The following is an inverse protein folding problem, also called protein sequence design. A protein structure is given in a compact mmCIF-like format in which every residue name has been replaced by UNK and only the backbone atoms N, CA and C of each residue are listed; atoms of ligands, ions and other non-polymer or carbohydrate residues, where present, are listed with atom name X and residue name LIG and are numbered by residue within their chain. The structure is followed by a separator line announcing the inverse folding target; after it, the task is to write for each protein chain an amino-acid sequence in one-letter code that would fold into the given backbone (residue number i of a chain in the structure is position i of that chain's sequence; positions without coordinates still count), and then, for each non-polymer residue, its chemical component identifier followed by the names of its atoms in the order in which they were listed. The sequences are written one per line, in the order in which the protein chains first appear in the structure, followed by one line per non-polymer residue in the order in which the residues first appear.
data_IF_343982737444
#
_entry.id   IF_343982737444
#
_cell.length_a   1.000
_cell.length_b   1.000
_cell.length_c   1.000
_cell.angle_alpha   90.00
_cell.angle_beta   90.00
_cell.angle_gamma   90.00
#
_symmetry.space_group_name_H-M   'P 1'
#
loop_
_entity.id
_entity.type
_entity.pdbx_description
1 polymer ?
#
# COMPACT_ATOMS: atom_id res chain seq x y z
N UNK A 1 2.16 8.85 -27.01
CA UNK A 1 1.00 8.44 -28.36
C UNK A 1 1.56 7.95 -29.27
N UNK A 2 0.68 6.39 -29.55
CA UNK A 2 1.13 5.92 -30.72
C UNK A 2 -0.22 5.78 -31.46
N UNK A 3 0.18 6.26 -33.02
CA UNK A 3 -0.65 6.04 -33.95
C UNK A 3 -0.50 4.73 -34.63
N UNK A 4 -1.62 3.84 -34.44
CA UNK A 4 -1.19 2.16 -35.58
C UNK A 4 -2.73 2.61 -36.61
N UNK A 5 -1.70 2.17 -37.53
CA UNK A 5 -2.86 2.34 -39.14
C UNK A 5 -2.79 0.74 -39.35
N UNK A 6 -4.44 0.55 -39.84
CA UNK A 6 -4.66 -0.88 -40.35
C UNK A 6 -4.88 -1.73 -39.25
N UNK A 7 -4.82 -1.54 -38.14
CA UNK A 7 -5.17 -2.12 -36.65
C UNK A 7 -6.67 -2.46 -36.50
N UNK A 8 -6.93 -3.93 -36.36
CA UNK A 8 -8.47 -3.47 -35.48
C UNK A 8 -8.33 -3.79 -33.87
N UNK A 9 -9.77 -3.85 -33.28
CA UNK A 9 -9.71 -3.91 -31.78
C UNK A 9 -8.71 -5.06 -31.18
N UNK A 10 -9.27 -6.32 -31.75
CA UNK A 10 -8.29 -7.22 -31.14
C UNK A 10 -7.18 -7.53 -31.33
N UNK A 11 -6.50 -6.69 -32.33
CA UNK A 11 -4.98 -6.83 -32.37
C UNK A 11 -4.48 -5.80 -31.55
N UNK A 12 -5.33 -4.60 -31.17
CA UNK A 12 -5.02 -3.35 -29.68
C UNK A 12 -4.91 -4.15 -28.73
N UNK A 13 -5.75 -4.83 -28.20
CA UNK A 13 -6.44 -5.41 -27.04
C UNK A 13 -5.20 -6.71 -26.21
N UNK A 14 -5.18 -7.71 -28.25
CA UNK A 14 -3.83 -7.96 -27.51
C UNK A 14 -2.53 -7.81 -27.05
N UNK A 15 -2.18 -6.79 -27.99
CA UNK A 15 -1.06 -6.04 -27.75
C UNK A 15 -0.99 -5.60 -26.35
N UNK A 16 -1.96 -5.20 -25.95
CA UNK A 16 -2.37 -4.19 -24.08
C UNK A 16 -2.13 -5.16 -23.56
N UNK A 17 -2.93 -6.11 -23.68
CA UNK A 17 -2.93 -7.74 -22.70
C UNK A 17 -1.20 -7.86 -22.50
N UNK A 18 -0.34 -8.37 -23.93
CA UNK A 18 0.66 -8.42 -23.75
C UNK A 18 2.27 -7.57 -22.90
N UNK A 19 1.60 -5.98 -23.14
CA UNK A 19 2.09 -4.95 -22.30
C UNK A 19 1.51 -5.17 -20.38
N UNK A 20 0.69 -5.58 -20.77
CA UNK A 20 0.55 -5.42 -19.25
C UNK A 20 1.34 -7.19 -18.50
N UNK A 21 1.86 -7.65 -19.27
CA UNK A 21 1.77 -9.44 -19.10
C UNK A 21 3.28 -8.93 -18.55
N UNK A 22 4.27 -8.07 -19.47
CA UNK A 22 5.28 -7.89 -19.31
C UNK A 22 5.59 -7.01 -18.21
N UNK A 23 4.85 -6.20 -18.03
CA UNK A 23 5.53 -5.00 -16.70
C UNK A 23 4.82 -5.46 -15.47
N UNK A 24 3.95 -6.60 -15.65
CA UNK A 24 3.57 -7.23 -14.40
C UNK A 24 4.75 -8.63 -13.87
N UNK A 25 5.46 -8.95 -14.71
CA UNK A 25 6.28 -9.62 -15.09
C UNK A 25 7.60 -9.19 -14.07
N UNK A 26 8.34 -7.95 -14.88
CA UNK A 26 9.04 -7.14 -14.57
C UNK A 26 8.84 -6.30 -13.37
N UNK A 27 7.88 -5.73 -12.56
CA UNK A 27 7.57 -5.49 -11.57
C UNK A 27 7.53 -6.36 -10.43
N UNK A 28 7.47 -7.58 -10.49
CA UNK A 28 7.48 -9.25 -9.43
C UNK A 28 8.76 -8.82 -9.31
N UNK A 29 10.31 -9.06 -10.49
CA UNK A 29 11.54 -9.47 -10.56
C UNK A 29 11.96 -7.98 -10.43
N UNK A 30 11.17 -6.68 -9.98
CA UNK A 30 12.04 -5.78 -9.41
C UNK A 30 11.03 -4.96 -9.00
N UNK A 31 10.69 -5.51 -7.08
CA UNK A 31 9.69 -4.64 -6.46
C UNK A 31 10.58 -3.13 -6.06
N UNK A 32 11.52 -2.84 -6.23
CA UNK A 32 11.98 -1.83 -6.01
C UNK A 32 11.77 -0.53 -7.24
N UNK A 33 11.26 -1.25 -7.74
CA UNK A 33 10.83 -0.05 -9.65
C UNK A 33 9.72 -0.88 -9.88
N UNK A 34 8.41 -0.56 -9.65
CA UNK A 34 7.54 -1.66 -9.91
C UNK A 34 7.24 -0.60 -11.27
N UNK A 35 6.52 -1.03 -12.82
CA UNK A 35 6.14 0.05 -13.48
C UNK A 35 4.17 -0.15 -13.12
N UNK A 36 4.29 1.42 -13.38
CA UNK A 36 2.38 1.67 -13.09
C UNK A 36 2.16 2.66 -14.17
N UNK A 37 1.29 2.09 -15.45
CA UNK A 37 0.96 2.66 -16.13
C UNK A 37 -1.06 3.11 -16.13
N UNK A 38 -1.45 3.92 -17.37
CA UNK A 38 -2.72 3.69 -17.62
C UNK A 38 -2.72 3.77 -19.08
N UNK A 39 -3.86 3.15 -19.55
CA UNK A 39 -3.68 3.09 -21.14
C UNK A 39 -5.25 3.37 -21.44
N UNK A 40 -5.16 4.50 -22.49
CA UNK A 40 -6.24 4.17 -23.21
C UNK A 40 -6.43 4.60 -24.78
N UNK A 41 -7.19 4.15 -25.60
CA UNK A 41 -7.23 4.02 -27.40
C UNK A 41 -8.26 4.48 -27.91
N UNK A 42 -8.62 4.74 -28.86
CA UNK A 42 -9.80 4.93 -29.71
C UNK A 42 -9.78 4.51 -31.24
N UNK A 43 -10.52 3.94 -31.55
CA UNK A 43 -10.54 3.59 -33.01
C UNK A 43 -10.99 4.39 -33.95
N UNK A 44 -10.79 4.48 -35.56
CA UNK A 44 -11.53 5.00 -36.09
C UNK A 44 -12.68 4.61 -36.80
N UNK A 45 -12.55 3.57 -36.80
CA UNK A 45 -14.01 2.18 -37.02
C UNK A 45 -15.19 3.00 -35.96
N UNK A 46 -15.36 3.20 -34.52
CA UNK A 46 -16.06 3.49 -33.82
C UNK A 46 -16.82 4.07 -34.08
N UNK A 47 -16.41 5.45 -34.87
CA UNK A 47 -17.42 6.51 -35.27
C UNK A 47 -17.42 6.70 -36.79
N UNK A 48 -18.63 7.57 -37.20
CA UNK A 48 -18.97 7.78 -38.78
C UNK A 48 -17.76 8.30 -39.38
N UNK A 49 -17.37 9.34 -38.47
CA UNK A 49 -16.05 10.62 -39.06
C UNK A 49 -15.50 11.20 -38.02
N UNK A 50 -14.21 10.60 -37.58
CA UNK A 50 -13.48 11.20 -36.27
C UNK A 50 -12.43 11.95 -37.22
N UNK A 51 -12.01 13.22 -36.47
CA UNK A 51 -11.23 13.78 -36.63
C UNK A 51 -9.95 13.13 -35.69
N UNK A 52 -8.22 13.24 -35.92
CA UNK A 52 -7.47 13.01 -35.28
C UNK A 52 -7.66 13.16 -33.95
N UNK A 53 -8.00 14.91 -33.90
CA UNK A 53 -8.54 14.97 -32.67
C UNK A 53 -9.46 14.92 -31.95
N UNK A 54 -10.26 14.43 -32.34
CA UNK A 54 -11.63 13.69 -31.96
C UNK A 54 -11.05 12.05 -30.78
N UNK A 55 -10.28 11.76 -31.80
CA UNK A 55 -9.60 10.30 -31.42
C UNK A 55 -8.63 10.25 -30.11
N UNK A 56 -7.93 11.38 -30.31
CA UNK A 56 -7.04 11.87 -29.03
C UNK A 56 -7.76 12.04 -27.85
N UNK A 57 -9.06 13.09 -28.03
CA UNK A 57 -9.77 13.13 -27.00
C UNK A 57 -10.63 11.86 -26.14
N UNK A 58 -10.97 10.97 -27.10
CA UNK A 58 -11.66 9.52 -26.47
C UNK A 58 -10.33 8.78 -25.85
N UNK A 59 -9.09 8.33 -26.16
CA UNK A 59 -8.37 8.06 -26.15
C UNK A 59 -8.07 8.44 -24.90
N UNK A 60 -7.53 9.95 -24.58
CA UNK A 60 -6.98 10.38 -23.30
C UNK A 60 -8.43 10.01 -22.15
N UNK A 61 -9.87 10.22 -22.56
CA UNK A 61 -10.88 10.10 -21.42
C UNK A 61 -10.71 8.75 -21.25
N UNK A 62 -10.54 7.60 -21.97
CA UNK A 62 -10.17 6.21 -21.77
C UNK A 62 -9.41 5.88 -20.86
N UNK A 63 -8.21 6.29 -20.85
CA UNK A 63 -7.20 6.36 -20.00
C UNK A 63 -7.21 7.13 -18.90
N UNK A 64 -8.30 7.62 -18.91
CA UNK A 64 -8.40 8.44 -17.44
C UNK A 64 -9.58 7.29 -16.91
N UNK A 65 -10.17 7.04 -17.29
CA UNK A 65 -10.87 5.93 -16.90
C UNK A 65 -9.99 4.73 -15.97
N UNK A 66 -8.90 4.43 -17.18
CA UNK A 66 -8.39 2.89 -17.02
C UNK A 66 -7.61 3.31 -15.45
N UNK A 67 -6.93 4.59 -15.42
CA UNK A 67 -6.83 5.63 -14.05
C UNK A 67 -7.33 5.20 -13.16
N UNK A 68 -8.50 5.46 -13.24
CA UNK A 68 -9.10 5.66 -11.76
C UNK A 68 -9.98 4.04 -11.27
N UNK A 69 -9.72 3.26 -12.00
CA UNK A 69 -10.41 1.53 -12.54
C UNK A 69 -9.18 1.24 -11.54
N UNK A 70 -8.05 1.48 -11.91
CA UNK A 70 -6.82 1.04 -10.99
C UNK A 70 -6.39 1.16 -9.52
N UNK A 71 -7.08 2.47 -9.76
CA UNK A 71 -6.98 3.04 -8.26
C UNK A 71 -8.17 2.64 -7.41
N UNK A 72 -9.10 2.47 -7.92
CA UNK A 72 -10.67 1.94 -7.34
C UNK A 72 -10.06 0.45 -6.81
N UNK A 73 -9.29 -0.27 -7.44
CA UNK A 73 -8.75 -2.08 -7.39
C UNK A 73 -7.98 -1.95 -6.61
N UNK A 74 -6.58 -1.02 -6.32
CA UNK A 74 -5.44 -0.99 -5.33
C UNK A 74 -6.37 -0.93 -4.24
N UNK A 75 -7.14 0.24 -3.76
CA UNK A 75 -8.02 0.58 -2.56
C UNK A 75 -8.66 -0.54 -1.72
N UNK A 76 -9.62 -1.19 -2.95
CA UNK A 76 -10.27 -2.36 -2.31
C UNK A 76 -9.14 -3.48 -2.50
N UNK A 77 -8.03 -3.78 -3.04
CA UNK A 77 -7.41 -4.64 -2.74
C UNK A 77 -6.95 -4.91 -0.82
N UNK A 78 -6.32 -3.64 -1.05
CA UNK A 78 -5.45 -3.00 0.42
C UNK A 78 -6.33 -3.39 1.60
N UNK A 79 -8.05 -3.06 1.55
CA UNK A 79 -9.26 -2.84 2.47
C UNK A 79 -9.38 -4.72 2.66
N UNK A 80 -9.08 -5.24 1.65
CA UNK A 80 -9.43 -6.80 1.98
C UNK A 80 -7.83 -7.46 2.86
N UNK A 81 -6.71 -6.84 2.17
CA UNK A 81 -5.96 -7.27 2.95
C UNK A 81 -5.83 -7.07 4.38
N UNK A 82 -6.10 -5.61 4.85
CA UNK A 82 -6.91 -5.13 6.19
C UNK A 82 -7.39 -5.94 7.11
N UNK A 83 -8.50 -6.26 6.36
CA UNK A 83 -9.38 -7.01 7.00
C UNK A 83 -9.08 -8.23 7.32
N UNK A 84 -8.39 -8.88 6.11
CA UNK A 84 -7.33 -10.17 6.53
C UNK A 84 -6.61 -10.56 7.70
N UNK A 85 -5.75 -9.36 7.95
CA UNK A 85 -4.66 -9.13 9.13
C UNK A 85 -5.49 -8.63 9.96
N UNK A 86 -6.51 -7.91 10.64
CA UNK A 86 -7.17 -7.85 11.57
C UNK A 86 -7.87 -8.83 12.03
N UNK A 87 -8.30 -9.85 11.23
CA UNK A 87 -9.08 -11.13 11.70
C UNK A 87 -8.42 -12.26 12.07
N UNK A 88 -7.04 -12.11 11.32
CA UNK A 88 -5.87 -13.03 11.90
C UNK A 88 -5.42 -12.97 13.25
N UNK A 89 -5.40 -11.49 13.76
CA UNK A 89 -4.88 -10.64 14.71
C UNK A 89 -5.98 -11.00 15.97
N UNK A 90 -7.49 -10.97 15.66
CA UNK A 90 -8.56 -11.07 16.45
C UNK A 90 -8.45 -12.70 17.02
N UNK A 91 -8.07 -13.66 15.26
CA UNK A 91 -7.98 -14.65 16.29
C UNK A 91 -6.80 -15.73 16.95
N UNK A 92 -5.95 -14.60 17.44
CA UNK A 92 -5.42 -14.95 18.37
C UNK A 92 -5.82 -14.98 19.45
N UNK A 93 -6.50 -14.42 20.05
CA UNK A 93 -7.04 -14.12 21.44
C UNK A 93 -6.71 -13.32 21.81
N UNK A 94 -6.00 -12.13 21.00
CA UNK A 94 -6.04 -10.73 21.77
C UNK A 94 -6.76 -9.69 21.50
N UNK A 95 -6.97 -9.07 22.28
CA UNK A 95 -7.57 -7.87 22.83
C UNK A 95 -6.68 -6.26 22.34
N UNK A 96 -6.46 -5.80 21.43
CA UNK A 96 -5.79 -4.42 20.99
C UNK A 96 -6.97 -3.24 20.90
N UNK A 97 -6.46 -2.20 21.28
CA UNK A 97 -7.14 -0.72 21.00
C UNK A 97 -6.54 -0.31 20.07
N UNK A 98 -5.55 -0.60 19.87
CA UNK A 98 -4.65 0.28 18.46
C UNK A 98 -3.88 -1.10 18.10
N UNK A 99 -4.09 -0.82 16.24
CA UNK A 99 -3.15 -2.04 15.70
C UNK A 99 -2.66 -1.54 14.02
N UNK A 100 -1.24 -1.00 14.17
CA UNK A 100 -0.27 -1.34 13.11
C UNK A 100 -0.36 -2.24 12.50
N UNK A 101 -0.16 -2.42 11.08
CA UNK A 101 0.56 -2.94 10.17
C UNK A 101 1.78 -2.43 9.95
N UNK A 102 3.12 -2.81 9.94
CA UNK A 102 4.37 -2.47 9.70
C UNK A 102 4.91 -3.40 8.94
N UNK A 103 5.58 -2.64 7.44
CA UNK A 103 6.33 -2.99 6.44
C UNK A 103 8.05 -2.44 6.61
N UNK A 104 8.48 -3.60 7.04
CA UNK A 104 10.33 -3.64 7.93
C UNK A 104 11.34 -3.02 6.71
N UNK A 105 10.87 -3.80 5.37
CA UNK A 105 11.14 -3.23 4.55
C UNK A 105 11.42 -2.06 3.94
N UNK A 106 10.23 -1.28 3.82
CA UNK A 106 9.86 -0.46 3.31
C UNK A 106 9.83 1.01 4.21
N UNK A 107 10.31 0.94 5.51
CA UNK A 107 10.35 1.73 6.73
C UNK A 107 8.73 2.44 6.91
N UNK A 108 7.77 1.56 6.52
CA UNK A 108 6.42 2.11 6.36
C UNK A 108 5.43 1.52 7.92
N UNK A 109 4.34 2.22 8.38
CA UNK A 109 3.60 1.37 8.68
C UNK A 109 1.80 1.99 8.35
N UNK A 110 1.13 1.51 8.97
CA UNK A 110 -0.36 2.06 7.94
C UNK A 110 -1.23 1.06 9.61
N UNK A 111 -1.99 2.30 9.88
CA UNK A 111 -3.16 2.01 11.00
C UNK A 111 -4.37 1.05 10.55
N UNK A 112 -4.09 -0.22 11.50
CA UNK A 112 -5.67 -1.12 11.01
C UNK A 112 -6.56 -0.96 11.64
N UNK A 113 -6.14 -0.33 12.93
CA UNK A 113 -7.18 -0.41 13.89
C UNK A 113 -6.94 0.76 14.78
N UNK A 114 -7.28 2.02 15.42
CA UNK A 114 -6.66 3.06 16.19
C UNK A 114 -8.70 3.54 17.15
N UNK A 115 -7.84 3.44 18.39
CA UNK A 115 -8.80 4.32 19.45
C UNK A 115 -8.95 5.28 19.08
N UNK A 116 -9.95 6.19 19.88
CA UNK A 116 -10.30 7.70 19.80
C UNK A 116 -9.18 8.73 20.46
N UNK A 117 -8.32 7.75 21.26
CA UNK A 117 -6.98 8.44 21.92
C UNK A 117 -5.21 8.25 21.18
N UNK A 118 -5.82 7.50 19.83
CA UNK A 118 -4.80 6.96 19.02
C UNK A 118 -4.02 8.26 18.23
N UNK A 119 -2.73 8.45 18.88
CA UNK A 119 -1.87 9.46 18.79
C UNK A 119 -1.30 9.66 16.97
N UNK A 120 -0.76 8.55 16.09
CA UNK A 120 0.12 7.91 15.32
C UNK A 120 -1.33 8.73 13.88
N UNK A 121 -0.81 9.29 13.10
CA UNK A 121 -1.27 9.55 11.77
C UNK A 121 -1.98 7.89 11.18
N UNK A 122 -2.69 8.36 10.18
CA UNK A 122 -3.28 6.48 9.52
C UNK A 122 -2.05 6.13 9.14
N UNK A 123 -1.10 6.38 8.21
CA UNK A 123 0.13 5.75 7.78
C UNK A 123 1.29 7.09 7.99
N UNK A 124 2.08 6.52 7.55
CA UNK A 124 4.00 7.00 7.70
C UNK A 124 5.06 6.12 7.92
N UNK A 125 5.89 7.08 8.32
CA UNK A 125 7.33 6.52 8.60
C UNK A 125 7.11 5.60 10.05
N UNK A 126 7.22 4.09 9.51
CA UNK A 126 7.95 3.26 11.05
C UNK A 126 8.53 3.81 11.66
N UNK A 127 9.63 4.16 11.47
CA UNK A 127 10.56 4.66 12.36
C UNK A 127 10.51 6.23 13.43
N UNK A 128 9.60 6.98 12.34
CA UNK A 128 9.03 8.33 13.05
C UNK A 128 8.05 7.90 13.78
N UNK A 129 7.22 6.77 13.98
CA UNK A 129 6.04 6.21 15.07
C UNK A 129 6.85 5.88 15.93
N UNK A 130 8.00 5.42 15.65
CA UNK A 130 8.52 4.63 16.99
C UNK A 130 9.44 5.61 17.79
N UNK A 131 9.72 6.86 17.34
CA UNK A 131 9.93 8.06 17.97
C UNK A 131 8.62 9.08 18.58
N UNK A 132 7.76 8.74 17.83
CA UNK A 132 6.44 9.45 18.94
C UNK A 132 5.90 8.53 19.65
N UNK A 133 6.08 7.11 19.13
CA UNK A 133 5.52 6.30 20.49
C UNK A 133 6.41 6.62 21.87
N UNK A 134 7.77 6.67 21.94
CA UNK A 134 8.73 6.37 22.63
C UNK A 134 8.72 7.91 23.73
N UNK A 135 8.07 9.25 22.82
CA UNK A 135 8.42 10.34 23.55
C UNK A 135 7.14 10.21 23.95
N UNK A 136 6.10 9.62 23.45
CA UNK A 136 4.67 10.31 24.33
C UNK A 136 4.35 8.91 25.23
N UNK A 137 4.64 8.32 25.14
CA UNK A 137 4.59 6.80 26.20
C UNK A 137 5.36 6.37 27.15
N UNK A 138 6.64 6.51 26.92
CA UNK A 138 7.81 6.02 27.67
C UNK A 138 8.42 6.90 29.10
N UNK A 139 8.13 6.07 30.11
CA UNK A 139 8.89 7.10 31.14
C UNK A 139 10.33 7.16 30.96
N UNK A 140 11.35 8.20 31.31
CA UNK A 140 12.84 8.25 31.42
C UNK A 140 13.55 6.93 31.42
N UNK A 141 12.89 5.96 32.64
CA UNK A 141 13.59 4.66 32.92
C UNK A 141 13.14 3.55 31.52
N UNK A 142 12.39 3.50 31.43
CA UNK A 142 11.94 3.20 30.06
C UNK A 142 12.07 3.02 28.88
N UNK A 143 12.28 4.71 28.44
CA UNK A 143 12.37 4.73 27.03
C UNK A 143 14.02 4.20 26.42
N UNK A 144 14.78 3.80 26.46
CA UNK A 144 15.98 3.29 26.11
C UNK A 144 15.43 1.60 25.77
N UNK A 145 14.62 1.24 27.11
CA UNK A 145 14.33 -0.36 26.14
C UNK A 145 13.38 -0.15 25.40
N UNK A 146 12.47 0.30 25.16
CA UNK A 146 11.37 0.58 24.57
C UNK A 146 11.65 0.84 23.05
N UNK A 147 12.34 1.69 23.04
CA UNK A 147 13.36 2.33 21.76
C UNK A 147 13.78 1.21 21.05
N UNK A 148 14.87 0.62 21.63
CA UNK A 148 15.90 -0.47 20.85
C UNK A 148 14.70 -2.03 20.82
N UNK A 149 13.96 -2.10 21.66
CA UNK A 149 13.15 -3.04 21.01
C UNK A 149 12.06 -2.84 20.11
N UNK A 150 11.95 -1.71 20.13
CA UNK A 150 10.58 -1.36 18.74
C UNK A 150 11.51 -1.08 17.93
N UNK A 151 13.14 -1.46 17.28
CA UNK A 151 14.21 -1.25 16.28
C UNK A 151 13.79 -1.89 15.17
N UNK A 152 13.43 -1.96 13.97
CA UNK A 152 13.04 -3.24 12.92
C UNK A 152 14.25 -4.18 13.06
N UNK A 153 15.76 -3.60 13.58
CA UNK A 153 16.49 -4.93 13.18
C UNK A 153 16.66 -5.80 14.63
N UNK A 154 16.52 -5.17 15.58
CA UNK A 154 15.78 -5.79 16.79
C UNK A 154 14.47 -6.75 17.01
N UNK A 155 13.56 -6.42 15.56
CA UNK A 155 12.18 -7.35 15.58
C UNK A 155 12.66 -8.33 14.90
N UNK A 156 13.44 -7.86 13.32
CA UNK A 156 13.97 -8.97 12.67
C UNK A 156 14.31 -9.97 13.39
N UNK A 157 15.05 -9.81 14.34
CA UNK A 157 16.19 -11.04 14.80
C UNK A 157 14.82 -11.68 16.16
N UNK A 158 14.11 -11.42 16.56
CA UNK A 158 13.38 -12.01 17.58
C UNK A 158 12.19 -11.96 17.45
N UNK A 159 11.42 -12.03 16.20
CA UNK A 159 10.53 -12.30 16.06
C UNK A 159 10.64 -13.18 14.43
N UNK A 160 10.47 -14.86 14.91
CA UNK A 160 10.35 -15.81 13.94
C UNK A 160 9.58 -16.33 13.31
N UNK A 161 9.14 -17.38 12.41
CA UNK A 161 7.86 -18.06 12.30
C UNK A 161 7.82 -19.44 13.80
N UNK A 162 8.38 -19.55 14.30
CA UNK A 162 8.53 -20.27 15.73
C UNK A 162 8.04 -19.19 17.11
N UNK A 163 8.41 -17.69 17.07
CA UNK A 163 8.11 -17.10 17.88
C UNK A 163 7.89 -15.56 17.32
N UNK A 164 6.23 -15.40 16.93
CA UNK A 164 5.75 -14.53 15.59
C UNK A 164 5.54 -13.15 17.04
N UNK A 165 5.73 -13.36 18.40
CA UNK A 165 4.74 -12.80 18.84
C UNK A 165 6.31 -12.39 20.31
N UNK A 166 6.45 -10.65 20.12
CA UNK A 166 7.40 -10.32 21.22
C UNK A 166 6.54 -9.35 22.35
N UNK A 167 6.66 -9.06 23.13
CA UNK A 167 5.96 -8.24 23.72
C UNK A 167 6.44 -7.61 24.81
N UNK A 168 6.22 -6.44 24.90
CA UNK A 168 7.11 -5.23 25.54
C UNK A 168 5.97 -4.84 26.63
N UNK A 169 6.56 -5.18 28.14
CA UNK A 169 5.61 -4.31 28.91
C UNK A 169 6.89 -2.84 29.47
N UNK A 170 5.99 -1.78 29.98
CA UNK A 170 6.84 -0.46 29.83
C UNK A 170 5.46 0.29 31.02
N UNK A 171 6.29 1.33 32.29
CA UNK A 171 5.18 1.95 32.71
C UNK A 171 5.19 3.15 31.61
N UNK A 172 3.74 3.44 31.45
CA UNK A 172 3.06 4.51 31.23
C UNK A 172 3.50 5.91 31.99
N UNK A 173 3.56 7.00 31.02
CA UNK A 173 3.33 8.75 31.79
C UNK A 173 1.79 9.13 31.79
N UNK A 174 1.81 8.97 33.00
CA UNK A 174 0.03 9.18 33.12
C UNK A 174 0.12 11.07 32.20
N UNK A 175 -0.77 11.17 31.68
CA UNK A 175 -1.16 12.73 30.97
C UNK A 175 -1.08 13.95 32.18
N UNK A 176 -0.06 14.41 32.14
CA UNK A 176 -0.36 15.70 32.64
C UNK A 176 -2.28 16.49 32.28
N UNK A 177 -3.52 16.21 33.14
CA UNK A 177 -4.30 16.58 32.38
C UNK A 177 -4.78 18.11 32.73
#
# INVERSE_FOLDING_TARGET
IVVLNGVTRAHVEKCLLNIRKQTETYSKEHPEMPISYAVGYALSQDFEQATMRELFRYADKNMYIDKNRAKMEEAAEEKRINQSLLAKVKDMGYHFSDCLYCDAFMDKYRTLRASSEFFLAENGSYSGAVEQIVRKLATDSTRKTIWTQLQIDYLKEHITNENFVHEISYQYREGDS
#
